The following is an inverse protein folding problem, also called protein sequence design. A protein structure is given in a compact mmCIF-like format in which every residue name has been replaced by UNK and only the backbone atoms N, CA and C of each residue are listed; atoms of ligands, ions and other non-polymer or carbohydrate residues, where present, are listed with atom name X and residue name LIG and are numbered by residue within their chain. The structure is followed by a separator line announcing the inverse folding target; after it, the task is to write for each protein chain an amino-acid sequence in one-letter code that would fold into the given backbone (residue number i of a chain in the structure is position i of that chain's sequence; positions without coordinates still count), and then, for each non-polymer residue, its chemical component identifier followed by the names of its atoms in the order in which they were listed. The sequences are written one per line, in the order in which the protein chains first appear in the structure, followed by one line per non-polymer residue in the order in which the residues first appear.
data_IF_263147405384
#
_entry.id   IF_263147405384
#
_cell.length_a   1.000
_cell.length_b   1.000
_cell.length_c   1.000
_cell.angle_alpha   90.00
_cell.angle_beta   90.00
_cell.angle_gamma   90.00
#
_symmetry.space_group_name_H-M   'P 1'
#
loop_
_entity.id
_entity.type
_entity.pdbx_description
1 polymer ?
#
# COMPACT_ATOMS: atom_id res chain seq x y z
N UNK A 1 22.21 0.24 -0.70
CA UNK A 1 21.90 0.91 -0.24
C UNK A 1 21.20 2.21 -1.30
N UNK A 2 20.31 1.76 -0.95
CA UNK A 2 18.92 2.69 -2.24
C UNK A 2 19.55 4.82 -1.58
N UNK A 3 19.86 5.28 -2.72
CA UNK A 3 20.20 6.45 -2.28
C UNK A 3 19.61 7.70 -2.47
N UNK A 4 18.26 7.47 -2.71
CA UNK A 4 17.09 8.49 -2.49
C UNK A 4 16.13 7.87 -2.67
N UNK A 5 14.78 8.19 -2.07
CA UNK A 5 13.20 7.66 -2.46
C UNK A 5 12.60 9.21 -2.00
N UNK A 6 12.02 9.11 -3.69
CA UNK A 6 11.16 10.58 -3.60
C UNK A 6 9.77 9.92 -2.82
N UNK A 7 9.52 10.87 -2.06
CA UNK A 7 7.85 10.89 -1.72
C UNK A 7 7.19 12.00 -2.49
N UNK A 8 7.45 12.50 -3.30
CA UNK A 8 6.59 13.44 -3.75
C UNK A 8 5.53 12.92 -4.55
N UNK A 9 5.95 11.80 -5.38
CA UNK A 9 5.08 11.06 -6.13
C UNK A 9 3.89 10.16 -5.27
N UNK A 10 4.03 9.97 -3.98
CA UNK A 10 2.80 9.91 -3.20
C UNK A 10 1.75 10.24 -3.04
N UNK A 11 1.53 11.95 -2.83
CA UNK A 11 1.36 12.94 -2.63
C UNK A 11 0.29 13.18 -3.96
N UNK A 12 1.09 13.02 -5.48
CA UNK A 12 0.88 13.34 -6.64
C UNK A 12 -0.70 12.27 -6.67
N UNK A 13 -0.51 10.76 -6.42
CA UNK A 13 -1.23 10.27 -6.76
C UNK A 13 -2.66 10.18 -5.66
N UNK A 14 -2.51 10.68 -4.46
CA UNK A 14 -3.31 10.69 -4.02
C UNK A 14 -4.43 12.12 -4.15
N UNK A 15 -3.72 12.93 -4.12
CA UNK A 15 -4.35 14.17 -5.31
C UNK A 15 -5.15 14.03 -6.72
N UNK A 16 -4.44 13.13 -7.35
CA UNK A 16 -4.96 12.71 -8.27
C UNK A 16 -6.44 11.86 -8.21
N UNK A 17 -6.42 11.09 -7.21
CA UNK A 17 -7.47 10.52 -6.90
C UNK A 17 -8.84 11.18 -6.34
N UNK A 18 -8.55 12.15 -5.82
CA UNK A 18 -9.33 13.16 -5.20
C UNK A 18 -10.27 13.83 -6.33
N UNK A 19 -8.80 14.61 -7.12
CA UNK A 19 -9.37 15.06 -8.52
C UNK A 19 -10.67 14.19 -9.48
N UNK A 20 -9.82 13.10 -9.63
CA UNK A 20 -10.50 12.24 -10.31
C UNK A 20 -12.54 12.26 -9.55
N UNK A 21 -12.26 11.52 -8.19
CA UNK A 21 -13.44 11.73 -7.51
C UNK A 21 -14.14 12.89 -7.91
N UNK A 22 -13.97 13.76 -7.99
CA UNK A 22 -14.51 15.79 -8.16
C UNK A 22 -15.04 15.38 -9.03
N UNK A 23 -14.16 14.86 -10.46
CA UNK A 23 -14.87 14.83 -11.86
C UNK A 23 -16.01 13.72 -11.95
N UNK A 24 -15.73 12.78 -11.45
CA UNK A 24 -17.40 11.94 -11.26
C UNK A 24 -18.48 12.58 -10.66
N UNK A 25 -17.97 13.71 -9.63
CA UNK A 25 -19.52 13.87 -8.95
C UNK A 25 -19.97 14.94 -9.89
N UNK A 26 -18.90 16.02 -10.32
CA UNK A 26 -19.61 17.20 -10.94
C UNK A 26 -20.23 16.53 -12.55
N UNK A 27 -19.65 15.36 -13.16
CA UNK A 27 -20.84 14.85 -14.38
C UNK A 27 -21.63 14.26 -13.76
N UNK A 28 -22.05 13.70 -12.76
CA UNK A 28 -23.45 13.26 -11.81
C UNK A 28 -24.07 14.74 -11.64
N UNK A 29 -23.59 16.04 -11.53
CA UNK A 29 -24.71 16.73 -11.22
C UNK A 29 -25.18 18.17 -11.53
N UNK A 30 -26.35 18.80 -11.49
CA UNK A 30 -26.82 19.03 -12.89
C UNK A 30 -25.83 20.65 -12.44
N UNK A 31 -24.81 20.68 -13.28
CA UNK A 31 -24.02 21.80 -13.22
C UNK A 31 -24.48 23.18 -14.05
N UNK A 32 -25.33 23.38 -14.81
CA UNK A 32 -26.01 24.73 -15.32
C UNK A 32 -26.96 25.28 -14.13
N UNK A 33 -27.05 24.81 -13.46
CA UNK A 33 -28.23 25.02 -11.92
C UNK A 33 -27.41 25.47 -10.99
N UNK A 34 -26.15 24.69 -10.84
CA UNK A 34 -24.92 25.54 -10.15
C UNK A 34 -24.38 26.66 -10.28
N UNK A 35 -24.71 26.74 -11.98
CA UNK A 35 -23.53 27.84 -12.28
C UNK A 35 -22.32 27.56 -12.39
N UNK A 36 -21.57 25.81 -12.63
CA UNK A 36 -20.44 25.57 -12.43
C UNK A 36 -19.66 25.04 -13.94
N UNK A 37 -21.07 24.95 -14.64
CA UNK A 37 -20.58 24.34 -16.16
C UNK A 37 -19.31 25.31 -17.29
N UNK A 38 -19.80 26.48 -16.94
CA UNK A 38 -18.49 27.04 -17.67
C UNK A 38 -17.27 27.04 -17.34
N UNK A 39 -16.87 26.83 -15.87
CA UNK A 39 -15.30 26.23 -14.95
C UNK A 39 -15.51 25.52 -15.48
N UNK A 40 -16.16 24.06 -15.43
CA UNK A 40 -15.69 23.01 -15.32
C UNK A 40 -15.49 22.54 -17.09
N UNK A 41 -15.93 23.22 -17.61
CA UNK A 41 -15.40 23.02 -19.34
C UNK A 41 -14.17 23.69 -19.60
N UNK A 42 -14.38 25.01 -19.62
CA UNK A 42 -13.09 26.29 -19.80
C UNK A 42 -11.85 25.47 -18.92
N UNK A 43 -12.20 25.34 -17.79
CA UNK A 43 -10.48 25.50 -16.66
C UNK A 43 -10.61 24.13 -16.18
N UNK A 44 -11.44 23.19 -15.48
CA UNK A 44 -11.54 22.29 -15.05
C UNK A 44 -11.02 20.97 -16.18
N UNK A 45 -11.71 20.91 -17.00
CA UNK A 45 -11.55 19.30 -18.12
C UNK A 45 -10.00 19.83 -18.59
N UNK A 46 -9.69 20.96 -18.88
CA UNK A 46 -8.20 20.97 -19.31
C UNK A 46 -6.92 20.57 -18.56
N UNK A 47 -7.22 21.33 -17.41
CA UNK A 47 -6.63 20.95 -16.09
C UNK A 47 -6.48 19.87 -16.11
N UNK A 48 -7.41 18.89 -15.67
CA UNK A 48 -7.60 17.95 -15.38
C UNK A 48 -7.15 16.88 -16.00
N UNK A 49 -7.20 16.46 -17.93
CA UNK A 49 -6.74 16.14 -19.22
C UNK A 49 -5.28 16.20 -18.71
N UNK A 50 -4.88 17.45 -18.70
CA UNK A 50 -3.17 17.92 -18.62
C UNK A 50 -2.47 17.60 -17.56
N UNK A 51 -2.93 16.90 -16.31
CA UNK A 51 -3.10 15.92 -14.98
C UNK A 51 -2.18 14.85 -15.43
N UNK A 52 -3.86 14.07 -16.20
CA UNK A 52 -3.47 12.80 -16.34
C UNK A 52 -2.51 12.24 -17.05
N UNK A 53 -2.37 13.15 -18.50
CA UNK A 53 -1.54 12.93 -19.19
C UNK A 53 0.08 13.10 -19.02
N UNK A 54 -0.13 14.44 -17.40
CA UNK A 54 1.53 13.98 -16.93
C UNK A 54 1.88 12.93 -16.06
N UNK A 55 0.76 12.31 -15.60
CA UNK A 55 0.77 11.50 -14.77
C UNK A 55 0.61 10.01 -15.11
N UNK A 56 0.54 9.94 -16.49
CA UNK A 56 0.67 8.41 -17.34
C UNK A 56 2.00 7.82 -17.40
N UNK A 57 2.88 8.72 -17.91
CA UNK A 57 4.51 8.07 -17.24
C UNK A 57 4.86 7.08 -15.99
N UNK A 58 4.04 7.62 -15.07
CA UNK A 58 4.29 7.43 -13.24
C UNK A 58 3.22 6.46 -13.06
N UNK A 59 2.10 6.26 -13.95
CA UNK A 59 1.33 5.26 -13.57
C UNK A 59 1.48 3.55 -14.60
N UNK A 60 2.10 4.16 -15.66
CA UNK A 60 2.55 3.19 -16.45
C UNK A 60 3.92 2.33 -16.11
N UNK A 61 4.89 3.12 -15.16
CA UNK A 61 5.78 2.12 -15.05
C UNK A 61 6.08 0.68 -14.78
N UNK A 62 5.73 -0.09 -15.27
CA UNK A 62 6.18 -1.81 -15.20
C UNK A 62 6.91 -1.60 -13.26
N UNK A 63 7.81 -0.94 -13.03
CA UNK A 63 8.34 -0.55 -11.63
C UNK A 63 7.19 -0.62 -10.79
N UNK A 64 6.08 0.27 -10.63
CA UNK A 64 4.72 0.37 -10.02
C UNK A 64 4.01 -1.18 -9.72
N UNK A 65 3.62 -1.81 -10.96
CA UNK A 65 3.22 -2.92 -10.69
C UNK A 65 3.90 -4.14 -10.06
N UNK A 66 5.35 -4.23 -10.04
CA UNK A 66 6.09 -5.17 -10.12
C UNK A 66 6.48 -4.67 -8.23
N UNK A 67 6.13 -3.41 -7.74
CA UNK A 67 6.66 -3.39 -6.43
C UNK A 67 5.39 -3.67 -5.67
N UNK A 68 4.05 -3.06 -6.17
CA UNK A 68 2.80 -4.15 -5.56
C UNK A 68 2.83 -5.23 -5.77
N UNK A 69 3.20 -6.19 -6.87
CA UNK A 69 2.85 -7.55 -6.68
C UNK A 69 3.75 -8.10 -5.86
N UNK A 70 5.08 -7.75 -5.77
CA UNK A 70 6.16 -7.74 -4.48
C UNK A 70 5.78 -7.88 -3.18
N UNK A 71 4.84 -6.21 -3.46
CA UNK A 71 4.29 -6.42 -1.95
C UNK A 71 3.32 -6.97 -1.00
N UNK A 72 2.26 -7.43 -2.03
CA UNK A 72 1.30 -8.18 -2.09
C UNK A 72 1.57 -10.29 -1.88
N UNK A 73 2.84 -10.29 -2.39
CA UNK A 73 3.75 -11.48 -2.04
C UNK A 73 4.31 -11.95 -0.79
N UNK A 74 4.67 -10.41 -0.15
CA UNK A 74 5.27 -10.58 1.50
C UNK A 74 4.25 -10.43 2.09
N UNK A 75 2.98 -9.97 1.59
CA UNK A 75 1.80 -9.89 3.01
C UNK A 75 1.51 -11.53 3.23
N UNK A 76 1.23 -11.67 1.77
CA UNK A 76 0.95 -13.93 2.11
C UNK A 76 2.23 -14.49 3.08
N UNK A 77 3.36 -14.31 2.80
CA UNK A 77 4.44 -14.91 3.39
C UNK A 77 4.29 -14.24 4.64
N UNK A 78 4.15 -12.99 5.08
CA UNK A 78 4.22 -12.85 6.48
C UNK A 78 2.78 -13.48 7.61
N UNK A 79 2.06 -13.33 6.47
CA UNK A 79 0.21 -13.90 7.15
C UNK A 79 0.71 -15.21 6.87
N UNK A 80 1.19 -16.30 6.16
CA UNK A 80 1.61 -17.64 6.23
C UNK A 80 2.51 -18.13 7.09
N UNK A 81 3.54 -17.38 7.70
CA UNK A 81 4.64 -17.83 8.57
C UNK A 81 3.64 -17.67 9.92
N UNK A 82 2.81 -16.58 10.56
CA UNK A 82 2.07 -16.24 11.67
C UNK A 82 1.14 -17.69 11.50
N UNK A 83 0.46 -18.34 10.67
CA UNK A 83 -0.27 -19.38 10.46
C UNK A 83 0.16 -20.69 10.54
N UNK A 84 1.53 -20.83 10.46
CA UNK A 84 2.70 -21.84 10.40
C UNK A 84 2.74 -21.93 12.26
N UNK A 85 3.56 -21.00 12.38
CA UNK A 85 4.15 -21.22 14.11
C UNK A 85 2.90 -21.08 14.60
N UNK A 86 1.61 -20.87 14.45
CA UNK A 86 0.54 -21.04 15.07
C UNK A 86 0.54 -22.31 15.34
N UNK A 87 0.72 -23.02 13.95
CA UNK A 87 0.09 -24.45 14.03
C UNK A 87 1.63 -25.07 14.92
N UNK A 88 2.48 -24.99 14.73
CA UNK A 88 3.54 -25.87 15.18
C UNK A 88 3.44 -25.60 16.66
N UNK A 89 3.13 -24.32 17.16
CA UNK A 89 2.91 -24.39 19.26
C UNK A 89 1.80 -24.75 19.42
N UNK A 90 0.84 -26.29 18.71
CA UNK A 90 0.07 -27.18 19.20
C UNK A 90 0.78 -28.38 18.31
N UNK A 91 1.96 -28.53 17.87
CA UNK A 91 2.78 -29.54 17.61
C UNK A 91 2.53 -30.77 18.62
N UNK A 92 3.07 -32.05 18.38
CA UNK A 92 2.53 -33.46 19.15
C UNK A 92 4.11 -33.78 19.72
N UNK A 93 4.92 -33.12 19.00
CA UNK A 93 6.50 -32.37 19.47
C UNK A 93 6.55 -31.94 20.66
N UNK A 94 7.16 -31.91 21.35
CA UNK A 94 7.24 -30.81 22.59
C UNK A 94 8.18 -30.19 21.81
N UNK A 95 9.37 -30.57 21.14
CA UNK A 95 10.90 -29.35 20.52
C UNK A 95 10.46 -28.43 20.12
N UNK A 96 9.31 -28.97 19.00
CA UNK A 96 8.55 -28.18 17.53
C UNK A 96 7.76 -27.31 18.41
N UNK A 97 6.92 -27.60 19.23
CA UNK A 97 6.12 -26.57 20.11
C UNK A 97 6.85 -25.45 20.56
N UNK A 98 8.01 -26.02 21.64
CA UNK A 98 8.86 -24.72 22.05
C UNK A 98 9.47 -23.60 21.25
N UNK A 99 9.64 -24.39 20.36
CA UNK A 99 10.70 -23.36 19.27
C UNK A 99 9.61 -22.72 18.29
N UNK A 100 8.31 -23.04 17.99
CA UNK A 100 7.02 -22.54 17.18
C UNK A 100 6.75 -21.25 17.96
N UNK A 101 6.49 -21.51 19.35
CA UNK A 101 5.80 -20.71 20.25
C UNK A 101 7.06 -19.38 20.68
N UNK A 102 8.00 -19.98 20.74
CA UNK A 102 9.72 -18.88 20.67
C UNK A 102 9.32 -17.46 19.05
N UNK A 103 9.75 -18.66 18.31
CA UNK A 103 9.43 -17.07 17.04
C UNK A 103 7.61 -16.67 16.98
N UNK A 104 6.59 -17.13 17.35
CA UNK A 104 5.57 -17.24 17.63
C UNK A 104 5.29 -15.79 18.40
N UNK A 105 6.24 -15.75 19.24
CA UNK A 105 6.24 -14.55 20.75
C UNK A 105 6.54 -13.50 19.92
N UNK A 106 8.04 -13.51 19.17
CA UNK A 106 8.97 -12.48 18.50
C UNK A 106 8.13 -12.13 17.80
N UNK A 107 7.46 -12.37 17.36
CA UNK A 107 6.54 -11.88 15.83
C UNK A 107 5.26 -11.26 16.31
N UNK A 108 4.63 -11.68 17.47
CA UNK A 108 3.71 -10.82 18.34
C UNK A 108 4.44 -9.82 19.31
N UNK A 109 5.64 -9.90 19.47
CA UNK A 109 6.60 -7.90 20.09
C UNK A 109 5.69 -6.93 18.81
N UNK A 110 6.25 -7.10 17.85
CA UNK A 110 5.71 -6.09 16.87
C UNK A 110 3.80 -5.98 16.41
N UNK A 111 3.26 -6.49 17.44
CA UNK A 111 1.56 -6.19 16.88
C UNK A 111 1.13 -7.26 16.27
N UNK A 112 -0.45 -6.93 15.94
CA UNK A 112 -1.00 -7.35 15.06
C UNK A 112 -1.00 -6.90 13.96
N UNK A 113 -1.54 -7.36 12.33
CA UNK A 113 -1.41 -6.47 11.06
C UNK A 113 -0.29 -6.15 11.06
N UNK A 114 0.90 -6.73 10.94
CA UNK A 114 2.19 -5.77 10.64
C UNK A 114 1.68 -5.51 8.85
N UNK A 115 1.53 -6.42 8.13
CA UNK A 115 1.06 -6.72 6.80
C UNK A 115 0.27 -5.56 6.07
N UNK A 116 -0.14 -4.85 7.11
CA UNK A 116 -0.99 -3.61 6.63
C UNK A 116 -0.43 -2.26 6.98
N UNK A 117 0.93 -2.40 7.60
CA UNK A 117 1.47 -1.15 7.90
C UNK A 117 2.09 -0.49 6.83
N UNK A 118 2.72 1.37 6.84
CA UNK A 118 3.40 1.59 5.31
C UNK A 118 4.43 0.61 5.61
N UNK A 119 4.72 0.61 3.69
CA UNK A 119 5.86 -0.23 3.25
C UNK A 119 7.28 -0.19 3.85
N UNK A 120 7.47 1.33 4.26
CA UNK A 120 8.89 0.97 5.49
C UNK A 120 8.78 0.41 6.52
N UNK A 121 8.01 1.11 7.02
CA UNK A 121 7.93 0.42 8.65
C UNK A 121 7.52 -1.31 8.93
N UNK A 122 6.75 -1.31 7.69
CA UNK A 122 6.67 -3.09 7.65
C UNK A 122 8.34 -3.57 7.48
N UNK A 123 8.83 -3.21 6.25
CA UNK A 123 10.04 -3.49 6.00
C UNK A 123 11.41 -2.99 6.92
N UNK A 124 11.43 -2.13 7.87
CA UNK A 124 12.00 -2.30 8.66
C UNK A 124 11.84 -3.05 9.61
N UNK A 125 10.25 -3.37 10.56
CA UNK A 125 9.74 -4.72 11.03
C UNK A 125 10.02 -5.98 11.04
N UNK A 126 10.24 -6.06 9.23
CA UNK A 126 10.59 -7.59 8.90
C UNK A 126 12.42 -7.85 9.32
N UNK A 127 12.58 -6.56 8.39
CA UNK A 127 14.95 -6.89 8.70
C UNK A 127 14.64 -7.20 10.52
N UNK A 128 14.03 -6.29 11.31
CA UNK A 128 14.54 -6.85 12.92
C UNK A 128 13.75 -8.14 13.28
N UNK A 129 12.87 -8.70 12.92
CA UNK A 129 11.80 -10.10 12.92
C UNK A 129 13.46 -11.33 12.51
N UNK A 130 13.93 -10.70 11.22
CA UNK A 130 15.15 -11.40 11.30
C UNK A 130 16.26 -11.47 11.95
N UNK A 131 16.33 -10.72 12.70
CA UNK A 131 17.78 -10.31 13.00
C UNK A 131 17.07 -11.30 15.04
N UNK A 132 15.92 -11.18 14.99
CA UNK A 132 15.27 -12.07 16.24
C UNK A 132 15.55 -13.59 16.24
N UNK A 133 15.25 -13.96 14.95
CA UNK A 133 15.11 -15.42 14.52
C UNK A 133 16.32 -15.99 14.54
#
# INVERSE_FOLDING_TARGET
MIKRANLQEVQLFDFFQVITNIDNHLKKADLETLKLKVVYDSDFVPAYASLDTAIEPVQNKAVTRKVWDTDKDRDQVLTGLRRHLKAQSSHPDPEVTEAGSALLEILNKYGKNIQRKALREETGIITNILQEY
#
